data_IF_151711603201
#
_entry.id   IF_151711603201
#
_cell.length_a   1.000
_cell.length_b   1.000
_cell.length_c   1.000
_cell.angle_alpha   90.00
_cell.angle_beta   90.00
_cell.angle_gamma   90.00
#
_symmetry.space_group_name_H-M   'P 1'
#
loop_
_entity.id
_entity.type
_entity.pdbx_description
1 polymer ?
#
# COMPACT_ATOMS: atom_id res chain seq x y z
N UNK A 1 16.78 32.13 -2.38
CA UNK A 1 16.75 30.52 -2.19
C UNK A 1 17.19 29.88 -3.50
N UNK A 2 18.08 28.89 -3.48
CA UNK A 2 18.13 28.36 -5.22
C UNK A 2 17.06 28.11 -5.36
N UNK A 3 16.43 27.62 -7.35
CA UNK A 3 15.23 26.90 -7.31
C UNK A 3 15.66 25.75 -7.25
N UNK A 4 15.11 24.91 -6.32
CA UNK A 4 15.04 23.13 -6.31
C UNK A 4 15.01 22.86 -8.02
N UNK A 5 15.93 22.15 -8.26
CA UNK A 5 16.24 20.83 -9.57
C UNK A 5 14.24 20.15 -9.77
N UNK A 6 13.72 20.03 -11.46
CA UNK A 6 12.99 19.62 -10.94
C UNK A 6 13.34 17.96 -11.33
N UNK A 7 12.31 17.15 -10.22
CA UNK A 7 12.59 16.02 -10.28
C UNK A 7 12.04 14.85 -11.26
N UNK A 8 12.87 14.70 -11.86
CA UNK A 8 12.82 13.66 -13.53
C UNK A 8 12.00 12.53 -12.90
N UNK A 9 10.86 11.53 -13.03
CA UNK A 9 10.47 10.37 -12.56
C UNK A 9 10.85 9.59 -14.49
N UNK A 10 11.50 7.74 -14.17
CA UNK A 10 11.25 7.00 -14.46
C UNK A 10 10.19 5.69 -14.60
N UNK A 11 9.61 5.81 -15.56
CA UNK A 11 8.43 4.63 -15.23
C UNK A 11 9.00 3.40 -16.14
N UNK A 12 8.88 2.12 -15.02
CA UNK A 12 9.41 0.58 -15.89
C UNK A 12 8.26 0.17 -16.05
N UNK A 13 7.29 -0.23 -16.78
CA UNK A 13 5.72 -0.57 -17.15
C UNK A 13 5.15 0.62 -17.10
N UNK A 14 4.83 0.61 -18.45
CA UNK A 14 3.99 1.97 -18.28
C UNK A 14 2.24 1.36 -18.93
N UNK A 15 1.43 0.42 -18.52
CA UNK A 15 0.31 -0.18 -18.49
C UNK A 15 -1.08 0.88 -17.48
N UNK A 16 -1.59 -0.26 -17.16
CA UNK A 16 -2.76 0.63 -16.53
C UNK A 16 -2.23 1.39 -15.09
N UNK A 17 -1.42 1.14 -14.56
CA UNK A 17 -1.06 1.47 -13.25
C UNK A 17 -0.10 2.71 -13.50
N UNK A 18 0.87 2.49 -14.38
CA UNK A 18 1.82 3.52 -15.06
C UNK A 18 1.35 4.43 -15.38
N UNK A 19 -0.22 4.46 -16.52
CA UNK A 19 -1.09 5.27 -16.76
C UNK A 19 -0.98 6.07 -15.49
N UNK A 20 -1.96 5.43 -14.81
CA UNK A 20 -2.16 6.37 -13.17
C UNK A 20 -1.14 7.47 -12.55
N UNK A 21 -0.17 7.08 -12.47
CA UNK A 21 0.92 7.85 -12.16
C UNK A 21 1.35 8.98 -13.06
N UNK A 22 1.42 8.62 -14.24
CA UNK A 22 1.54 9.69 -15.39
C UNK A 22 0.30 10.88 -14.88
N UNK A 23 -0.82 10.76 -15.13
CA UNK A 23 -1.88 11.74 -14.32
C UNK A 23 -1.67 12.03 -13.33
N UNK A 24 -1.52 11.71 -12.15
CA UNK A 24 -1.14 12.39 -11.11
C UNK A 24 -0.04 12.94 -10.93
N UNK A 25 1.35 12.74 -11.40
CA UNK A 25 2.57 13.36 -11.77
C UNK A 25 1.97 14.71 -12.39
N UNK A 26 1.46 14.86 -13.33
CA UNK A 26 0.75 16.54 -13.91
C UNK A 26 0.15 16.65 -13.44
N UNK A 27 -0.91 16.20 -11.85
CA UNK A 27 -1.34 16.95 -11.20
C UNK A 27 -0.74 17.82 -10.56
N UNK A 28 0.24 16.95 -9.39
CA UNK A 28 1.28 17.52 -8.82
C UNK A 28 2.01 18.81 -9.59
N UNK A 29 2.44 18.78 -10.68
CA UNK A 29 2.96 19.40 -11.83
C UNK A 29 2.17 20.82 -12.12
N UNK A 30 0.50 20.35 -12.11
CA UNK A 30 -0.57 21.50 -12.20
C UNK A 30 -0.54 22.54 -10.56
N UNK A 31 -0.48 22.06 -9.67
CA UNK A 31 -0.36 22.61 -8.98
C UNK A 31 0.97 22.78 -8.05
N UNK A 32 2.01 23.28 -8.66
CA UNK A 32 3.62 23.38 -8.62
C UNK A 32 4.72 22.73 -8.19
N UNK A 33 4.33 21.69 -8.05
CA UNK A 33 5.52 20.67 -7.83
C UNK A 33 6.29 20.85 -8.72
N UNK A 34 7.48 20.68 -8.43
CA UNK A 34 8.73 20.42 -9.93
C UNK A 34 8.48 18.93 -10.13
N UNK A 35 8.55 18.11 -10.73
CA UNK A 35 8.32 16.96 -11.53
C UNK A 35 8.07 16.72 -12.99
N UNK A 36 8.75 15.92 -13.67
CA UNK A 36 8.33 15.97 -15.22
C UNK A 36 8.62 14.23 -15.05
N UNK A 37 8.14 13.57 -16.01
CA UNK A 37 7.65 12.13 -16.47
C UNK A 37 9.41 12.07 -17.76
N UNK A 38 10.66 11.96 -16.97
CA UNK A 38 11.91 11.92 -18.15
C UNK A 38 11.97 10.63 -18.49
N UNK A 39 12.13 9.38 -18.38
CA UNK A 39 11.75 8.64 -19.34
C UNK A 39 11.16 7.20 -18.81
N UNK A 40 10.36 6.80 -19.81
CA UNK A 40 9.38 5.62 -19.74
C UNK A 40 10.24 4.37 -20.47
N UNK A 41 9.87 2.75 -19.68
CA UNK A 41 10.37 1.94 -20.40
C UNK A 41 9.52 0.35 -20.47
N UNK A 42 8.61 0.01 -21.34
CA UNK A 42 7.60 -1.01 -21.70
C UNK A 42 7.68 -1.96 -22.90
N UNK A 43 7.53 -3.45 -22.69
CA UNK A 43 7.44 -4.03 -23.91
C UNK A 43 6.44 -3.98 -24.59
N UNK A 44 5.49 -3.37 -24.42
CA UNK A 44 4.13 -3.20 -24.98
C UNK A 44 3.69 -1.93 -25.72
N UNK A 45 3.86 -1.79 -26.94
CA UNK A 45 3.99 -0.72 -27.68
C UNK A 45 3.20 0.32 -27.59
N UNK A 46 1.97 -0.46 -27.58
CA UNK A 46 0.51 0.35 -27.21
C UNK A 46 0.28 0.73 -25.53
N UNK A 47 1.12 0.25 -24.89
CA UNK A 47 1.09 1.21 -23.39
C UNK A 47 1.88 1.74 -23.47
N UNK A 48 3.61 2.22 -24.49
CA UNK A 48 4.06 3.36 -24.57
C UNK A 48 3.26 4.40 -25.24
N UNK A 49 2.70 4.15 -26.11
CA UNK A 49 1.91 4.96 -27.19
C UNK A 49 0.81 6.03 -26.22
N UNK A 50 -0.10 4.91 -25.66
CA UNK A 50 -0.95 5.61 -24.52
C UNK A 50 -0.47 6.27 -23.80
N UNK A 51 0.59 5.49 -23.04
CA UNK A 51 1.16 6.87 -21.69
C UNK A 51 1.81 8.41 -22.47
N UNK A 52 2.08 7.98 -23.69
CA UNK A 52 2.78 9.47 -24.79
C UNK A 52 1.30 10.73 -24.72
N UNK A 53 0.04 10.05 -24.49
CA UNK A 53 -1.37 10.75 -25.04
C UNK A 53 -1.14 11.80 -23.47
N UNK A 54 -0.76 10.67 -22.52
CA UNK A 54 -1.06 11.09 -21.23
C UNK A 54 0.11 12.27 -20.71
N UNK A 55 0.86 12.55 -21.06
CA UNK A 55 2.08 13.26 -20.87
C UNK A 55 1.31 14.60 -21.46
N UNK A 56 1.96 15.59 -20.22
CA UNK A 56 1.63 16.94 -20.43
C UNK A 56 2.15 17.47 -21.81
N UNK A 57 2.24 18.30 -22.69
CA UNK A 57 2.17 19.15 -23.51
C UNK A 57 3.07 20.50 -23.38
N UNK A 58 3.44 20.96 -22.37
CA UNK A 58 3.72 22.28 -22.97
C UNK A 58 4.97 22.52 -23.25
N UNK A 59 5.06 24.17 -23.70
CA UNK A 59 6.20 24.22 -24.70
C UNK A 59 7.75 24.44 -23.49
N UNK A 60 8.30 23.55 -24.09
CA UNK A 60 10.01 23.84 -23.79
C UNK A 60 9.97 22.62 -23.01
N UNK A 61 9.02 21.26 -22.48
CA UNK A 61 9.42 19.87 -21.91
C UNK A 61 9.73 19.33 -23.20
N UNK A 62 10.95 18.58 -23.33
CA UNK A 62 11.15 17.40 -24.22
C UNK A 62 10.42 16.42 -23.83
N UNK A 63 9.85 15.68 -24.80
CA UNK A 63 9.05 14.49 -24.34
C UNK A 63 10.34 13.40 -23.61
N UNK A 64 9.53 12.51 -23.00
CA UNK A 64 10.38 11.17 -21.71
C UNK A 64 11.15 10.95 -23.06
N UNK A 65 12.61 10.25 -22.46
CA UNK A 65 13.05 9.18 -23.25
C UNK A 65 12.73 7.87 -23.35
N UNK A 66 12.07 7.23 -24.32
CA UNK A 66 11.93 6.07 -24.67
C UNK A 66 13.23 4.89 -24.20
N UNK A 67 12.93 3.87 -23.71
CA UNK A 67 14.14 2.72 -23.43
C UNK A 67 13.28 1.46 -24.09
N UNK A 68 13.83 0.78 -24.56
CA UNK A 68 13.86 -0.71 -24.63
C UNK A 68 14.01 -1.11 -23.70
N UNK A 69 15.17 -1.40 -23.16
CA UNK A 69 15.45 -1.92 -21.62
C UNK A 69 15.49 -1.10 -20.33
N UNK A 70 14.54 -1.69 -19.51
CA UNK A 70 14.76 -1.05 -18.78
C UNK A 70 16.22 -0.83 -17.26
N UNK A 71 17.10 -1.71 -17.90
CA UNK A 71 18.57 -0.84 -17.17
C UNK A 71 19.22 0.34 -17.79
N UNK A 72 18.65 0.68 -18.87
CA UNK A 72 18.89 1.82 -19.70
C UNK A 72 18.44 3.02 -18.89
N UNK A 73 17.01 2.90 -18.64
CA UNK A 73 16.55 3.97 -18.36
C UNK A 73 17.08 4.25 -16.41
N UNK A 74 16.85 3.07 -15.97
CA UNK A 74 17.76 3.14 -14.45
C UNK A 74 19.23 3.84 -14.41
N UNK A 75 19.75 4.06 -15.49
CA UNK A 75 21.07 4.47 -15.39
C UNK A 75 21.04 5.92 -16.35
N UNK A 76 19.79 6.38 -17.02
CA UNK A 76 19.57 8.40 -17.44
C UNK A 76 19.82 8.94 -16.24
N UNK A 77 20.63 9.88 -16.46
CA UNK A 77 21.30 11.08 -15.31
C UNK A 77 20.08 11.71 -15.11
N UNK A 78 18.92 11.84 -16.23
CA UNK A 78 17.61 12.94 -15.72
C UNK A 78 16.71 11.93 -14.91
N UNK A 79 16.74 10.84 -14.47
CA UNK A 79 16.02 9.92 -13.90
C UNK A 79 16.19 10.43 -12.06
N UNK A 80 15.56 10.58 -11.30
CA UNK A 80 15.96 11.11 -9.91
C UNK A 80 14.94 9.76 -9.21
N UNK A 81 13.62 9.56 -9.63
CA UNK A 81 12.69 8.52 -8.82
C UNK A 81 12.10 7.71 -10.20
N UNK A 82 12.40 6.18 -9.65
CA UNK A 82 12.09 5.05 -10.50
C UNK A 82 10.34 4.90 -10.01
N UNK A 83 9.36 4.74 -10.65
CA UNK A 83 8.35 4.46 -10.27
C UNK A 83 8.21 2.54 -11.48
N UNK A 84 8.01 1.67 -10.13
CA UNK A 84 8.23 0.48 -10.70
C UNK A 84 6.85 -0.24 -11.06
N UNK A 85 6.41 -0.52 -12.39
CA UNK A 85 5.00 -0.55 -12.31
C UNK A 85 4.70 -1.98 -13.08
N UNK A 86 5.36 -2.78 -13.29
CA UNK A 86 5.65 -3.59 -13.73
C UNK A 86 4.55 -5.15 -13.45
N UNK A 87 4.31 -6.02 -14.01
CA UNK A 87 3.80 -7.28 -13.89
C UNK A 87 4.51 -7.79 -12.53
N UNK A 88 3.82 -7.92 -11.43
CA UNK A 88 4.15 -8.04 -9.73
C UNK A 88 5.18 -9.41 -10.03
N UNK A 89 5.41 -10.45 -10.61
CA UNK A 89 6.51 -11.30 -10.88
C UNK A 89 8.17 -10.91 -11.56
N UNK A 90 7.65 -9.77 -11.98
CA UNK A 90 9.10 -8.78 -12.12
C UNK A 90 9.25 -7.63 -11.30
N UNK A 91 8.83 -7.65 -10.62
CA UNK A 91 9.36 -6.41 -9.71
C UNK A 91 10.65 -6.71 -8.91
N UNK A 92 10.61 -8.20 -8.85
CA UNK A 92 12.17 -8.38 -8.11
C UNK A 92 13.38 -8.26 -8.88
N UNK A 93 12.87 -8.19 -10.11
CA UNK A 93 14.43 -8.46 -11.19
C UNK A 93 14.55 -6.77 -11.40
N UNK A 94 13.82 -6.12 -11.87
CA UNK A 94 13.83 -4.35 -11.29
C UNK A 94 14.29 -3.94 -10.23
N UNK A 95 13.51 -4.53 -9.47
CA UNK A 95 14.61 -3.93 -7.98
C UNK A 95 15.81 -4.06 -7.88
N UNK A 96 16.19 -5.52 -8.50
CA UNK A 96 17.80 -5.60 -8.27
C UNK A 96 18.79 -4.76 -8.84
N UNK A 97 18.52 -4.10 -9.62
CA UNK A 97 19.07 -3.32 -10.72
C UNK A 97 18.71 -1.73 -10.03
N UNK A 98 17.47 -1.10 -9.80
CA UNK A 98 16.77 -0.34 -9.15
C UNK A 98 17.78 0.24 -7.82
N UNK A 99 17.80 -0.79 -7.09
CA UNK A 99 18.33 -0.66 -5.49
C UNK A 99 19.90 -0.26 -5.69
N UNK A 100 20.81 -0.91 -6.20
CA UNK A 100 21.73 -0.40 -7.18
C UNK A 100 22.56 1.19 -7.61
N UNK A 101 21.53 1.20 -8.29
CA UNK A 101 21.38 2.96 -8.84
C UNK A 101 21.64 4.30 -7.87
N UNK A 102 20.77 3.52 -6.40
CA UNK A 102 21.02 4.50 -5.43
C UNK A 102 19.62 6.07 -5.97
N UNK A 103 18.69 5.49 -6.76
CA UNK A 103 17.56 6.60 -7.24
C UNK A 103 16.50 6.45 -6.52
N UNK A 104 15.72 7.40 -6.06
CA UNK A 104 14.54 7.06 -5.25
C UNK A 104 13.52 6.02 -5.73
N UNK A 105 12.84 5.59 -4.90
CA UNK A 105 12.27 4.02 -5.80
C UNK A 105 10.43 3.85 -5.53
N UNK A 106 9.18 3.89 -5.80
CA UNK A 106 8.32 3.66 -5.44
C UNK A 106 8.13 2.09 -6.10
N UNK A 107 7.85 1.58 -5.53
CA UNK A 107 7.54 -0.14 -6.44
C UNK A 107 6.01 -0.27 -6.31
N UNK A 108 5.35 -0.63 -7.49
CA UNK A 108 4.28 -0.48 -6.79
C UNK A 108 4.02 -2.04 -5.86
N UNK A 109 2.57 -2.31 -5.48
CA UNK A 109 2.26 -3.88 -4.75
C UNK A 109 2.06 -4.73 -5.88
N UNK A 110 2.20 -5.80 -4.94
CA UNK A 110 2.98 -6.15 -3.74
C UNK A 110 4.15 -5.81 -4.40
N UNK A 111 5.13 -5.71 -2.93
CA UNK A 111 6.76 -5.54 -3.03
C UNK A 111 7.39 -6.77 -4.10
N UNK A 112 6.86 -7.96 -3.16
CA UNK A 112 7.30 -9.09 -4.14
C UNK A 112 6.26 -9.88 -4.34
N UNK A 113 6.13 -11.15 -5.38
CA UNK A 113 5.27 -12.00 -4.86
C UNK A 113 5.26 -13.54 -4.08
N UNK A 114 6.87 -13.21 -3.73
CA UNK A 114 7.08 -14.40 -2.92
C UNK A 114 8.02 -14.00 -1.76
N UNK A 115 7.79 -14.62 -0.55
CA UNK A 115 8.71 -14.38 0.52
C UNK A 115 10.21 -14.49 0.69
N UNK A 116 10.45 -15.29 -0.52
CA UNK A 116 12.18 -15.97 -0.51
C UNK A 116 12.66 -14.20 -1.45
N UNK A 117 11.74 -13.32 -2.29
CA UNK A 117 11.99 -12.22 -2.98
C UNK A 117 11.86 -10.80 -2.52
N UNK A 118 10.80 -10.86 -1.17
CA UNK A 118 10.82 -10.08 -0.12
C UNK A 118 12.26 -10.09 0.59
N UNK A 119 12.58 -10.90 1.33
CA UNK A 119 14.07 -11.46 2.36
C UNK A 119 15.01 -11.06 1.02
N UNK A 120 15.15 -11.53 -0.26
CA UNK A 120 16.58 -10.90 -0.86
C UNK A 120 16.69 -9.05 -1.09
N UNK A 121 15.43 -8.77 -1.41
CA UNK A 121 15.03 -7.22 -1.19
C UNK A 121 15.27 -6.90 0.05
N UNK A 122 15.48 -7.24 1.27
CA UNK A 122 15.55 -6.97 1.85
C UNK A 122 17.23 -6.51 2.41
N UNK A 123 17.64 -7.96 1.91
CA UNK A 123 19.12 -7.94 2.07
C UNK A 123 19.95 -7.36 1.04
N UNK A 124 19.62 -7.19 0.04
CA UNK A 124 19.95 -5.87 -1.06
C UNK A 124 20.50 -4.49 -0.15
N UNK A 125 18.71 -4.09 0.19
CA UNK A 125 18.76 -3.13 0.61
C UNK A 125 19.48 -2.87 1.66
N UNK A 126 19.84 -3.88 2.74
CA UNK A 126 20.77 -3.83 4.17
C UNK A 126 21.98 -3.21 3.41
N UNK A 127 22.36 -4.11 2.13
CA UNK A 127 24.16 -4.15 2.36
C UNK A 127 24.54 -3.21 0.98
N UNK A 128 23.53 -2.20 0.50
CA UNK A 128 23.33 -1.47 -0.20
C UNK A 128 24.51 -0.12 0.03
N UNK A 129 23.95 -0.31 1.73
CA UNK A 129 24.52 1.22 2.27
C UNK A 129 24.01 2.34 2.32
N UNK A 130 22.78 2.64 0.95
CA UNK A 130 22.33 3.55 0.64
C UNK A 130 20.70 3.86 1.63
N UNK A 131 20.47 2.82 2.36
CA UNK A 131 18.84 3.05 3.20
C UNK A 131 19.07 3.80 4.31
N UNK A 132 18.53 5.06 4.31
CA UNK A 132 18.54 5.60 6.03
C UNK A 132 18.51 7.16 5.48
N UNK A 133 18.04 8.40 6.57
CA UNK A 133 17.80 9.48 6.50
C UNK A 133 18.66 10.72 5.75
N UNK A 134 19.98 9.70 5.12
CA UNK A 134 20.71 10.46 4.28
C UNK A 134 20.62 9.83 2.84
N UNK A 135 20.42 8.94 2.54
CA UNK A 135 19.80 8.10 1.29
C UNK A 135 19.17 7.77 0.44
N UNK A 136 18.50 7.13 0.02
CA UNK A 136 17.25 7.22 -0.98
C UNK A 136 16.19 6.74 -0.64
N UNK A 137 14.84 7.54 -0.71
CA UNK A 137 13.71 7.21 -0.18
C UNK A 137 13.59 5.59 -1.07
N UNK A 138 13.13 4.61 -0.74
CA UNK A 138 12.05 3.26 -0.57
C UNK A 138 10.96 3.20 -0.66
N UNK A 139 10.08 2.97 -1.44
CA UNK A 139 8.65 3.30 -0.96
C UNK A 139 8.10 2.15 -1.94
N UNK A 140 7.09 1.55 -1.00
CA UNK A 140 5.92 0.46 -1.61
C UNK A 140 4.58 0.95 -1.74
N UNK A 141 4.19 0.88 -3.06
CA UNK A 141 2.88 1.63 -3.74
C UNK A 141 1.59 1.12 -2.40
N UNK A 142 1.24 1.57 -1.22
CA UNK A 142 0.11 0.94 -0.36
C UNK A 142 -0.91 2.38 -0.67
N UNK A 143 -1.42 2.54 -1.80
CA UNK A 143 -2.37 3.48 -1.81
C UNK A 143 -3.27 4.24 -0.87
N UNK A 144 -3.77 3.02 0.22
CA UNK A 144 -5.01 2.82 0.68
C UNK A 144 -4.44 3.86 1.99
N UNK A 145 -3.30 3.84 2.51
CA UNK A 145 -3.33 4.49 4.00
C UNK A 145 -3.36 6.43 2.97
N UNK A 146 -3.74 6.72 1.96
CA UNK A 146 -3.92 8.32 1.22
C UNK A 146 -5.63 8.26 0.87
N UNK A 147 -6.53 7.08 0.99
CA UNK A 147 -7.83 6.96 0.80
C UNK A 147 -8.18 7.96 2.04
N UNK A 148 -8.97 9.06 1.47
CA UNK A 148 -9.24 10.11 2.28
C UNK A 148 -9.95 9.41 4.16
N UNK A 149 -11.16 8.87 4.02
CA UNK A 149 -11.39 8.30 4.86
C UNK A 149 -10.61 7.48 5.66
N UNK A 150 -9.72 6.80 5.12
CA UNK A 150 -8.59 5.67 5.89
C UNK A 150 -7.70 7.03 6.44
N UNK A 151 -7.25 7.47 5.87
CA UNK A 151 -6.58 8.62 6.45
C UNK A 151 -6.95 9.24 7.56
N UNK A 152 -8.23 9.63 7.68
CA UNK A 152 -8.88 10.65 8.66
C UNK A 152 -9.32 9.70 10.02
N UNK A 153 -9.38 7.90 9.78
CA UNK A 153 -9.92 7.01 10.54
C UNK A 153 -8.29 6.92 11.46
N UNK A 154 -6.79 7.01 10.42
CA UNK A 154 -5.89 6.96 11.48
C UNK A 154 -5.10 7.85 11.76
N UNK A 155 -5.88 9.12 11.64
CA UNK A 155 -5.65 10.13 12.50
C UNK A 155 -6.10 10.21 13.84
N UNK A 156 -7.27 10.12 14.20
CA UNK A 156 -8.02 9.75 14.95
C UNK A 156 -7.35 8.56 15.91
N UNK A 157 -7.22 7.36 15.16
CA UNK A 157 -6.60 6.14 16.15
C UNK A 157 -5.18 6.68 16.61
N UNK A 158 -4.49 7.68 16.12
CA UNK A 158 -2.87 8.06 15.88
C UNK A 158 -3.24 8.93 17.48
N UNK A 159 -3.93 9.78 17.07
CA UNK A 159 -4.00 11.08 18.17
C UNK A 159 -4.79 10.14 19.59
N UNK A 160 -5.49 9.43 18.98
CA UNK A 160 -5.60 8.23 20.96
C UNK A 160 -7.45 8.33 21.28
N UNK A 161 -7.79 8.74 20.06
CA UNK A 161 -9.51 8.98 20.95
C UNK A 161 -9.63 8.07 20.98
N UNK A 162 -9.36 6.51 20.12
CA UNK A 162 -9.86 4.96 20.39
C UNK A 162 -9.43 4.62 21.75
N UNK A 163 -8.14 5.08 22.22
CA UNK A 163 -7.53 4.56 23.26
C UNK A 163 -6.84 3.77 22.89
N UNK A 164 -6.29 2.27 23.72
CA UNK A 164 -5.53 1.09 23.26
C UNK A 164 -6.04 0.37 22.45
N UNK A 165 -5.82 0.17 20.82
CA UNK A 165 -6.36 -0.44 19.67
C UNK A 165 -6.29 -2.31 20.09
N UNK A 166 -7.80 -2.82 20.25
CA UNK A 166 -7.72 -3.99 20.85
C UNK A 166 -7.76 -4.97 19.51
N UNK A 167 -9.22 -4.46 18.44
CA UNK A 167 -9.44 -5.27 17.33
C UNK A 167 -9.16 -4.13 15.93
N UNK A 168 -8.67 -4.80 14.81
CA UNK A 168 -9.15 -3.90 13.36
C UNK A 168 -10.01 -4.60 12.70
N UNK A 169 -11.16 -4.70 12.25
CA UNK A 169 -11.73 -5.22 11.27
C UNK A 169 -11.71 -4.81 10.00
N UNK A 170 -11.74 -5.32 8.73
CA UNK A 170 -11.85 -5.28 7.39
C UNK A 170 -12.73 -6.11 6.81
N UNK A 171 -13.78 -5.27 6.07
CA UNK A 171 -14.21 -6.44 5.19
C UNK A 171 -14.10 -5.64 3.97
N UNK A 172 -13.28 -6.43 2.44
CA UNK A 172 -13.88 -5.81 1.22
C UNK A 172 -14.61 -6.41 0.22
N UNK A 173 -15.76 -6.26 0.10
CA UNK A 173 -16.81 -6.87 -0.79
C UNK A 173 -16.49 -6.30 -2.41
N UNK A 174 -16.06 -6.36 -3.09
CA UNK A 174 -15.74 -6.11 -4.51
C UNK A 174 -16.25 -6.89 -6.14
N UNK A 175 -16.38 -6.34 -6.82
CA UNK A 175 -15.84 -6.61 -8.39
C UNK A 175 -14.90 -7.33 -8.10
N UNK A 176 -14.67 -8.39 -9.28
CA UNK A 176 -13.19 -9.62 -9.60
C UNK A 176 -11.76 -8.93 -9.61
N UNK A 177 -10.81 -9.58 -10.63
CA UNK A 177 -9.73 -8.54 -10.55
C UNK A 177 -10.14 -8.01 -12.10
N UNK A 178 -9.96 -7.24 -12.62
CA UNK A 178 -9.78 -6.42 -13.49
C UNK A 178 -8.84 -6.90 -14.67
N UNK A 179 -9.01 -7.18 -15.98
CA UNK A 179 -8.59 -7.40 -17.04
C UNK A 179 -7.28 -6.97 -17.14
N UNK A 180 -5.81 -7.55 -17.42
CA UNK A 180 -4.56 -6.69 -17.81
C UNK A 180 -4.43 -7.67 -18.61
N UNK A 181 -3.06 -7.15 -19.22
CA UNK A 181 -2.30 -7.65 -20.69
C UNK A 181 -2.17 -9.27 -20.37
N UNK A 182 -2.53 -9.69 -21.34
CA UNK A 182 -2.52 -11.38 -21.40
C UNK A 182 -2.86 -11.96 -20.03
N UNK A 183 -3.54 -11.22 -19.12
CA UNK A 183 -4.49 -12.19 -17.93
C UNK A 183 -3.23 -12.74 -16.89
N UNK A 184 -2.39 -11.97 -17.01
CA UNK A 184 -1.05 -12.44 -16.01
C UNK A 184 -1.46 -12.57 -14.50
N UNK A 185 -2.73 -11.78 -14.41
CA UNK A 185 -3.30 -11.12 -12.55
C UNK A 185 -4.18 -12.34 -12.66
N UNK A 186 -4.20 -13.30 -13.70
CA UNK A 186 -5.25 -14.75 -13.10
C UNK A 186 -4.39 -15.87 -12.17
N UNK A 187 -3.47 -15.86 -12.26
CA UNK A 187 -2.52 -16.89 -11.54
C UNK A 187 -1.37 -16.90 -10.56
N UNK A 188 -1.61 -17.13 -9.56
CA UNK A 188 -1.07 -17.24 -8.58
C UNK A 188 0.15 -17.08 -8.48
N UNK A 189 1.18 -17.58 -9.74
CA UNK A 189 2.49 -18.20 -10.01
C UNK A 189 3.02 -16.39 -10.67
N UNK A 190 2.24 -15.83 -10.73
CA UNK A 190 2.23 -14.49 -11.51
C UNK A 190 2.29 -13.33 -10.45
N UNK A 191 1.41 -13.59 -9.27
CA UNK A 191 0.81 -12.72 -8.20
C UNK A 191 1.22 -12.75 -6.70
N UNK A 192 1.50 -13.82 -6.81
CA UNK A 192 1.87 -14.90 -4.85
C UNK A 192 0.29 -15.10 -4.50
N UNK A 193 -0.95 -14.77 -5.58
CA UNK A 193 -2.31 -15.83 -4.75
C UNK A 193 -2.68 -14.02 -4.47
N UNK A 194 -4.09 -14.16 -4.21
CA UNK A 194 -4.73 -12.97 -4.20
C UNK A 194 -4.59 -12.46 -2.61
N UNK A 195 -4.30 -13.12 -1.57
CA UNK A 195 -4.03 -12.87 -0.39
C UNK A 195 -2.95 -12.08 -0.33
N UNK A 196 -1.84 -12.31 -1.48
CA UNK A 196 -0.37 -11.52 -1.51
C UNK A 196 -0.42 -10.37 -2.39
N UNK A 197 -1.38 -10.59 -3.30
CA UNK A 197 -1.51 -9.45 -4.56
C UNK A 197 -2.43 -7.78 -3.97
N UNK A 198 -3.81 -8.63 -3.36
CA UNK A 198 -4.88 -7.50 -3.19
C UNK A 198 -5.08 -7.25 -1.79
N UNK A 199 -4.87 -8.63 -0.99
CA UNK A 199 -4.95 -8.29 0.61
C UNK A 199 -3.70 -7.71 0.72
N UNK A 200 -2.58 -6.84 0.67
CA UNK A 200 -1.62 -6.66 0.90
C UNK A 200 -1.63 -5.26 1.59
N UNK A 201 -2.54 -4.51 0.58
CA UNK A 201 -3.25 -3.40 1.44
C UNK A 201 -3.97 -3.05 3.00
N UNK A 202 -4.76 -4.37 3.01
CA UNK A 202 -5.16 -4.99 4.41
C UNK A 202 -4.76 -5.26 5.37
N UNK A 203 -3.54 -5.89 5.51
CA UNK A 203 -2.30 -6.47 5.77
C UNK A 203 -1.37 -5.34 6.30
N UNK A 204 -1.19 -4.55 5.20
CA UNK A 204 -0.20 -3.14 5.45
C UNK A 204 -1.00 -1.92 6.48
N UNK A 205 -2.41 -1.73 6.36
CA UNK A 205 -3.46 -1.46 7.47
C UNK A 205 -3.56 -2.14 8.51
N UNK A 206 -3.49 -3.35 9.53
CA UNK A 206 -3.49 -3.62 9.76
C UNK A 206 -2.37 -3.69 10.91
N UNK A 207 -0.94 -3.51 10.28
CA UNK A 207 0.35 -3.63 10.30
C UNK A 207 0.61 -2.29 11.15
N UNK A 208 -0.02 -1.33 10.22
CA UNK A 208 -0.05 0.15 10.40
C UNK A 208 -0.66 1.02 11.95
N UNK A 209 -2.24 0.26 12.23
CA UNK A 209 -3.14 0.25 13.03
C UNK A 209 -2.58 -0.23 14.23
N UNK A 210 -2.49 -1.59 14.20
CA UNK A 210 -2.07 -2.14 15.54
C UNK A 210 -0.63 -1.81 16.11
N UNK A 211 -0.17 -1.52 14.80
CA UNK A 211 1.59 -1.07 15.48
C UNK A 211 1.85 -2.19 16.30
N UNK A 212 1.76 -3.25 15.95
CA UNK A 212 2.46 -4.77 16.43
C UNK A 212 2.83 -5.90 15.11
N UNK A 213 4.09 -6.38 15.71
CA UNK A 213 4.32 -7.32 14.97
C UNK A 213 3.33 -9.14 14.78
N UNK A 214 3.00 -9.23 13.79
CA UNK A 214 2.25 -10.04 13.88
C UNK A 214 2.23 -11.67 14.41
N UNK A 215 1.78 -12.57 14.95
CA UNK A 215 2.36 -13.80 15.47
C UNK A 215 2.01 -15.23 14.57
N UNK A 216 0.85 -14.99 14.46
CA UNK A 216 0.34 -16.42 13.45
C UNK A 216 -0.77 -15.64 12.82
N UNK A 217 -0.88 -16.18 11.72
CA UNK A 217 -2.17 -16.28 10.76
C UNK A 217 -3.03 -17.37 10.74
N UNK A 218 -4.47 -17.43 10.80
CA UNK A 218 -5.54 -18.59 10.28
C UNK A 218 -6.00 -17.78 9.32
N UNK A 219 -6.43 -18.83 8.19
CA UNK A 219 -7.02 -18.56 7.06
C UNK A 219 -8.05 -19.54 6.54
N UNK A 220 -8.99 -19.27 5.69
CA UNK A 220 -10.16 -20.21 5.35
C UNK A 220 -10.24 -19.20 4.22
N UNK A 221 -10.42 -20.01 2.75
CA UNK A 221 -11.09 -19.35 1.60
C UNK A 221 -10.68 -20.39 0.49
N UNK A 222 -11.57 -19.89 -0.95
CA UNK A 222 -11.68 -20.69 -2.16
C UNK A 222 -11.57 -20.10 -2.95
N UNK A 223 -11.27 -20.70 -4.40
CA UNK A 223 -12.15 -20.20 -5.92
C UNK A 223 -13.35 -20.41 -5.87
N UNK A 224 -14.33 -19.59 -5.63
CA UNK A 224 -16.07 -20.16 -5.83
C UNK A 224 -16.73 -19.70 -6.72
N UNK A 225 -16.33 -18.75 -7.57
CA UNK A 225 -17.13 -17.81 -8.74
C UNK A 225 -16.34 -17.46 -9.83
N UNK A 226 -15.47 -17.02 -9.22
CA UNK A 226 -14.82 -15.97 -10.78
C UNK A 226 -13.98 -16.95 -11.38
N UNK A 227 -13.85 -16.80 -12.71
CA UNK A 227 -12.39 -17.01 -13.50
C UNK A 227 -12.69 -18.68 -13.66
N UNK A 228 -13.73 -19.40 -13.44
CA UNK A 228 -13.30 -20.99 -13.00
C UNK A 228 -13.46 -21.37 -14.73
N UNK A 229 -14.30 -21.15 -15.28
CA UNK A 229 -15.01 -21.37 -16.68
C UNK A 229 -13.95 -20.88 -17.62
N UNK A 230 -12.64 -19.97 -17.30
CA UNK A 230 -11.20 -19.75 -18.22
C UNK A 230 -10.38 -20.74 -18.44
N UNK A 231 -9.80 -20.43 -19.89
CA UNK A 231 -8.66 -21.54 -20.05
C UNK A 231 -7.97 -20.63 -20.92
N UNK A 232 -6.50 -20.46 -20.16
CA UNK A 232 -5.56 -19.76 -21.16
C UNK A 232 -4.54 -20.56 -21.04
N UNK A 233 -3.73 -20.72 -21.66
CA UNK A 233 -2.55 -22.13 -22.26
C UNK A 233 -2.84 -23.23 -21.56
N UNK A 234 -4.17 -23.70 -21.76
CA UNK A 234 -4.13 -25.07 -20.81
C UNK A 234 -4.31 -25.41 -19.45
N UNK A 235 -4.19 -23.84 -18.64
CA UNK A 235 -4.32 -23.53 -17.29
C UNK A 235 -5.72 -22.78 -16.88
N UNK A 236 -6.22 -23.43 -15.93
CA UNK A 236 -7.71 -22.38 -15.31
C UNK A 236 -6.86 -21.61 -14.15
N UNK A 237 -7.58 -20.30 -13.56
CA UNK A 237 -6.86 -19.16 -13.05
C UNK A 237 -7.16 -19.75 -11.91
N UNK A 238 -6.19 -19.96 -10.65
CA UNK A 238 -5.57 -20.48 -9.44
C UNK A 238 -5.60 -19.16 -8.24
N UNK A 239 -6.52 -18.30 -8.53
CA UNK A 239 -6.89 -16.94 -7.50
C UNK A 239 -7.95 -17.06 -7.15
N UNK A 240 -7.54 -17.39 -5.49
CA UNK A 240 -8.87 -17.48 -4.32
C UNK A 240 -9.55 -15.85 -4.63
N UNK A 241 -10.89 -16.03 -4.16
CA UNK A 241 -11.87 -15.14 -4.75
C UNK A 241 -12.97 -14.59 -3.27
N UNK A 242 -12.41 -15.76 -2.60
CA UNK A 242 -12.98 -15.25 -1.29
C UNK A 242 -12.43 -16.07 -0.17
N UNK A 243 -12.20 -14.78 1.15
CA UNK A 243 -11.60 -15.65 2.40
C UNK A 243 -12.18 -15.04 3.28
N UNK A 244 -11.88 -15.72 4.69
CA UNK A 244 -11.75 -15.27 5.91
C UNK A 244 -10.14 -15.32 6.29
N UNK A 245 -9.92 -14.32 7.11
CA UNK A 245 -8.45 -14.30 7.62
C UNK A 245 -8.31 -13.40 8.87
N UNK A 246 -7.94 -14.38 9.85
CA UNK A 246 -7.46 -13.75 11.34
C UNK A 246 -5.78 -13.65 11.91
N UNK A 247 -5.49 -12.29 12.14
CA UNK A 247 -4.37 -12.53 12.48
C UNK A 247 -4.15 -11.88 13.93
N UNK A 248 -3.07 -12.80 14.89
CA UNK A 248 -3.36 -12.44 15.84
C UNK A 248 -1.71 -11.24 16.10
N UNK A 249 -1.50 -10.53 17.25
CA UNK A 249 -0.28 -9.80 17.05
C UNK A 249 0.36 -9.33 18.54
N UNK A 250 1.61 -9.47 18.99
CA UNK A 250 2.39 -9.31 19.41
C UNK A 250 1.90 -8.38 21.35
N UNK A 251 0.93 -7.31 20.87
CA UNK A 251 1.03 -6.63 21.39
C UNK A 251 -0.77 -6.92 22.20
N UNK A 252 -1.07 -8.14 21.96
CA UNK A 252 -2.33 -8.57 22.12
C UNK A 252 -3.65 -8.25 21.63
N UNK A 253 -3.72 -7.26 20.47
CA UNK A 253 -4.58 -7.06 19.65
C UNK A 253 -4.94 -7.86 18.73
N UNK A 254 -5.78 -7.97 17.69
CA UNK A 254 -6.19 -9.13 16.46
C UNK A 254 -6.53 -8.32 15.51
N UNK A 255 -6.90 -8.73 14.66
CA UNK A 255 -7.28 -8.58 13.33
C UNK A 255 -8.14 -9.05 11.87
N UNK A 256 -8.99 -9.36 11.89
CA UNK A 256 -9.90 -10.00 10.96
C UNK A 256 -10.03 -9.23 9.49
N UNK A 257 -9.57 -9.86 8.43
CA UNK A 257 -10.22 -9.76 7.08
C UNK A 257 -11.44 -10.07 6.80
N UNK A 258 -12.17 -10.13 5.83
CA UNK A 258 -13.51 -10.48 5.33
C UNK A 258 -14.16 -10.21 3.72
N UNK A 259 -13.22 -10.73 2.99
CA UNK A 259 -12.77 -10.47 1.58
C UNK A 259 -14.08 -11.50 0.84
N UNK A 260 -14.25 -10.46 -0.01
CA UNK A 260 -15.67 -11.26 -1.31
C UNK A 260 -15.30 -10.56 -2.18
N UNK A 261 -15.27 -11.23 -4.13
CA UNK A 261 -14.77 -10.46 -5.11
C UNK A 261 -15.47 -10.63 -6.05
N UNK A 262 -16.86 -11.21 -5.65
CA UNK A 262 -18.05 -11.20 -5.91
C UNK A 262 -19.56 -10.51 -5.57
N UNK A 263 -18.85 -9.37 -5.32
CA UNK A 263 -20.02 -8.66 -4.35
C UNK A 263 -20.40 -7.29 -5.46
N UNK A 264 -20.49 -7.47 -6.30
CA UNK A 264 -20.63 -6.02 -7.41
C UNK A 264 -22.01 -5.19 -7.32
N UNK A 265 -22.80 -5.32 -6.60
CA UNK A 265 -23.97 -5.10 -5.88
C UNK A 265 -23.98 -4.46 -4.69
N UNK A 266 -22.50 -4.01 -4.07
CA UNK A 266 -22.43 -3.39 -2.96
C UNK A 266 -22.84 -2.07 -3.00
N UNK A 267 -23.11 -1.47 -1.48
CA UNK A 267 -23.16 -0.31 -1.26
C UNK A 267 -22.06 0.54 -1.30
N UNK A 268 -20.87 -0.36 -0.14
CA UNK A 268 -19.45 -0.37 0.21
C UNK A 268 -18.63 -1.35 -0.14
N UNK A 269 -17.58 -1.07 -0.83
CA UNK A 269 -16.63 -1.23 -1.34
C UNK A 269 -15.52 -1.99 -0.15
N UNK A 270 -14.85 -0.77 0.45
CA UNK A 270 -14.39 -1.17 1.66
C UNK A 270 -15.31 -0.92 3.22
N UNK A 271 -15.21 -1.52 4.09
CA UNK A 271 -15.46 -1.04 5.47
C UNK A 271 -14.39 -1.64 6.38
N UNK A 272 -13.81 -0.45 6.99
CA UNK A 272 -12.93 -0.39 8.17
C UNK A 272 -13.81 0.18 9.67
N UNK A 273 -13.02 -0.60 10.67
CA UNK A 273 -13.66 -0.23 11.43
C UNK A 273 -11.74 -0.60 12.57
N UNK A 274 -11.86 0.45 13.95
CA UNK A 274 -10.98 0.23 14.97
C UNK A 274 -11.40 0.22 16.06
N UNK A 275 -11.59 -0.97 16.70
CA UNK A 275 -11.91 -0.93 18.45
C UNK A 275 -10.55 -0.76 19.21
N UNK A 276 -10.82 0.61 20.43
CA UNK A 276 -9.59 0.21 21.49
C UNK A 276 -10.50 0.13 22.74
N UNK A 277 -9.94 0.61 23.96
CA UNK A 277 -10.44 0.29 24.95
C UNK A 277 -11.26 1.73 25.49
N UNK A 278 -11.27 3.01 24.82
CA UNK A 278 -12.08 4.03 24.81
C UNK A 278 -13.03 3.94 23.95
N UNK A 279 -12.77 3.73 22.52
CA UNK A 279 -13.96 4.29 21.62
C UNK A 279 -13.87 3.18 20.66
N UNK A 280 -14.21 3.39 19.16
CA UNK A 280 -14.46 3.05 17.92
C UNK A 280 -14.20 4.16 16.87
N UNK A 281 -13.83 3.98 15.80
CA UNK A 281 -13.73 4.61 14.36
C UNK A 281 -14.35 3.69 13.53
N UNK A 282 -15.06 3.98 12.72
CA UNK A 282 -15.44 3.07 11.47
C UNK A 282 -15.04 4.17 9.66
N UNK A 283 -14.52 3.69 8.87
CA UNK A 283 -14.65 4.41 7.64
C UNK A 283 -14.71 2.98 6.79
N UNK A 284 -16.17 3.98 5.75
CA UNK A 284 -16.40 3.02 4.56
C UNK A 284 -15.79 4.13 3.17
N UNK A 285 -15.84 3.32 2.04
CA UNK A 285 -15.73 3.57 1.16
C UNK A 285 -16.60 2.68 -0.43
N UNK A 286 -17.08 3.58 -1.09
CA UNK A 286 -16.63 4.43 -1.73
C UNK A 286 -17.39 5.83 -0.81
N UNK A 287 -18.56 5.99 -0.17
CA UNK A 287 -19.28 6.81 0.71
C UNK A 287 -18.43 7.97 1.24
N UNK A 288 -17.18 7.63 1.09
CA UNK A 288 -16.57 8.46 1.97
C UNK A 288 -16.65 8.99 3.62
N UNK A 289 -17.50 8.20 4.65
CA UNK A 289 -17.66 8.26 5.42
C UNK A 289 -17.16 7.52 6.58
N UNK A 290 -16.60 8.88 7.90
CA UNK A 290 -16.22 7.95 8.71
C UNK A 290 -17.03 8.45 9.80
N UNK A 291 -17.37 7.10 10.87
CA UNK A 291 -17.92 7.46 12.21
C UNK A 291 -17.30 7.36 13.19
N UNK A 292 -17.08 7.78 14.04
CA UNK A 292 -16.49 8.15 15.54
C UNK A 292 -16.96 8.35 16.95
N UNK A 293 -17.07 7.23 17.47
CA UNK A 293 -17.66 6.87 18.47
C UNK A 293 -17.18 6.40 20.27
N UNK A 294 -17.22 7.76 20.89
CA UNK A 294 -16.01 8.00 21.93
C UNK A 294 -17.35 7.30 23.44
N UNK A 295 -16.60 5.86 23.85
CA UNK A 295 -17.28 5.03 24.88
C UNK A 295 -18.27 6.16 25.65
N UNK A 296 -17.74 6.87 26.65
CA UNK A 296 -17.77 7.10 27.69
C UNK A 296 -17.67 6.53 29.28
N UNK A 297 -18.20 6.77 30.03
CA UNK A 297 -17.89 6.34 31.66
C UNK A 297 -19.68 5.42 31.74
N UNK A 298 -19.78 4.64 32.60
CA UNK A 298 -21.03 3.76 32.92
C UNK A 298 -20.35 3.83 34.61
N UNK A 299 -21.34 4.53 35.40
CA UNK A 299 -21.13 3.44 36.92
C UNK A 299 -21.53 2.52 37.17
N UNK A 300 -22.28 1.75 36.13
CA UNK A 300 -22.50 0.32 36.52
C UNK A 300 -21.82 -0.56 35.18
N UNK A 301 -21.04 -1.32 35.61
CA UNK A 301 -20.21 -2.15 34.26
C UNK A 301 -20.96 -2.85 33.26
N UNK A 302 -22.26 -3.00 33.61
CA UNK A 302 -23.07 -4.01 32.83
C UNK A 302 -24.09 -3.17 31.98
N UNK A 303 -23.94 -2.13 32.22
CA UNK A 303 -25.06 -0.96 31.84
C UNK A 303 -23.93 0.21 30.82
N UNK A 304 -24.62 0.09 29.32
CA UNK A 304 -23.57 0.95 28.76
C UNK A 304 -23.75 2.25 29.16
N UNK A 305 -22.58 3.64 28.96
CA UNK A 305 -22.52 4.44 29.47
C UNK A 305 -24.20 5.76 29.00
N UNK A 306 -24.67 6.55 30.06
CA UNK A 306 -25.60 7.52 29.42
C UNK A 306 -25.12 8.26 28.43
N UNK A 307 -26.47 8.26 27.38
CA UNK A 307 -26.40 9.11 26.22
C UNK A 307 -25.35 10.20 26.18
N UNK A 308 -25.92 11.05 27.10
CA UNK A 308 -24.74 12.48 27.55
C UNK A 308 -23.38 12.43 27.68
N UNK A 309 -22.94 10.89 28.06
CA UNK A 309 -21.53 10.40 28.53
C UNK A 309 -20.99 9.94 26.95
N UNK A 310 -21.80 9.61 26.07
CA UNK A 310 -21.39 9.10 24.55
C UNK A 310 -20.99 10.20 23.78
N UNK A 311 -20.03 10.42 22.61
CA UNK A 311 -19.91 11.18 21.61
C UNK A 311 -19.58 10.32 20.53
N UNK A 312 -21.01 10.72 19.10
CA UNK A 312 -21.04 9.98 18.20
C UNK A 312 -20.72 10.91 17.33
N UNK A 313 -19.37 10.90 16.19
CA UNK A 313 -19.54 12.06 15.02
C UNK A 313 -19.18 11.42 14.12
N UNK A 314 -19.82 12.04 13.03
CA UNK A 314 -20.24 11.36 11.85
C UNK A 314 -19.62 12.48 11.04
N UNK A 315 -18.49 12.26 9.51
CA UNK A 315 -18.07 13.23 9.12
C UNK A 315 -17.30 12.63 7.64
N UNK A 316 -18.08 13.57 6.60
CA UNK A 316 -17.74 12.99 5.40
C UNK A 316 -16.13 13.63 4.70
N UNK A 317 -15.65 12.47 4.18
CA UNK A 317 -14.24 12.86 3.88
C UNK A 317 -14.23 13.01 2.56
N UNK A 318 -14.09 14.16 2.42
CA UNK A 318 -14.60 14.75 0.85
C UNK A 318 -13.21 14.78 0.11
N UNK A 319 -13.30 14.05 -1.34
CA UNK A 319 -12.56 14.42 -2.23
C UNK A 319 -13.06 15.02 -3.42
N UNK A 320 -12.15 15.89 -3.84
CA UNK A 320 -11.99 16.75 -5.20
C UNK A 320 -12.51 15.76 -6.45
N UNK A 321 -13.48 15.82 -7.40
CA UNK A 321 -13.73 15.47 -8.44
C UNK A 321 -12.03 15.37 -9.69
N UNK A 322 -11.46 16.32 -9.64
CA UNK A 322 -10.09 16.43 -10.19
C UNK A 322 -9.27 15.38 -9.94
N UNK A 323 -9.53 14.70 -8.58
CA UNK A 323 -8.45 13.85 -7.90
C UNK A 323 -9.07 12.35 -7.99
N UNK A 324 -10.12 12.20 -8.17
CA UNK A 324 -11.10 11.17 -8.74
C UNK A 324 -10.94 10.56 -9.89
N UNK A 325 -11.27 11.59 -10.69
CA UNK A 325 -10.83 11.56 -12.85
C UNK A 325 -9.35 10.93 -12.46
N UNK A 326 -8.34 10.98 -11.76
CA UNK A 326 -6.95 10.83 -12.45
C UNK A 326 -6.38 9.50 -11.82
N UNK A 327 -7.58 8.34 -11.35
CA UNK A 327 -6.93 7.05 -11.45
C UNK A 327 -8.46 6.49 -10.49
N UNK A 328 -7.78 4.91 -10.04
CA UNK A 328 -8.78 4.19 -9.75
C UNK A 328 -8.98 3.88 -7.92
N UNK A 329 -8.35 4.79 -7.41
CA UNK A 329 -7.89 5.23 -5.88
C UNK A 329 -8.46 6.21 -5.09
N UNK A 330 -9.88 6.87 -5.53
CA UNK A 330 -10.15 7.64 -4.81
C UNK A 330 -9.38 8.62 -4.07
N UNK A 331 -8.49 8.96 -5.35
CA UNK A 331 -7.41 10.24 -5.36
C UNK A 331 -6.06 10.01 -4.53
N UNK A 332 -6.02 8.76 -4.11
CA UNK A 332 -4.66 8.26 -2.77
C UNK A 332 -3.61 8.26 -3.51
N UNK A 333 -3.49 8.05 -4.60
CA UNK A 333 -2.14 8.15 -5.83
C UNK A 333 -1.51 9.18 -5.82
N UNK A 334 -2.28 10.33 -5.59
CA UNK A 334 -1.57 11.91 -5.96
C UNK A 334 -1.40 12.19 -4.57
N UNK A 335 -1.67 11.46 -3.59
CA UNK A 335 -1.30 12.06 -2.13
C UNK A 335 -0.16 10.81 -1.63
N UNK A 336 0.00 9.98 -2.14
CA UNK A 336 1.23 9.22 -2.15
C UNK A 336 2.53 9.96 -2.76
N UNK A 337 2.37 10.58 -3.93
CA UNK A 337 3.08 11.05 -4.72
C UNK A 337 3.41 12.78 -4.57
N UNK A 338 2.44 13.25 -4.24
CA UNK A 338 2.86 14.44 -3.44
C UNK A 338 3.70 13.79 -1.65
N UNK A 339 3.50 12.91 -1.25
CA UNK A 339 4.16 12.80 0.27
C UNK A 339 5.67 12.82 -0.35
N UNK A 340 6.01 11.29 -0.92
CA UNK A 340 7.21 11.37 -1.81
C UNK A 340 8.06 12.65 -2.33
N UNK A 341 7.38 13.30 -3.10
CA UNK A 341 7.80 14.61 -3.33
C UNK A 341 7.87 15.19 -2.15
N UNK A 342 7.74 15.52 -0.91
CA UNK A 342 7.75 16.43 -0.07
C UNK A 342 9.44 15.63 1.24
N UNK A 343 9.29 14.68 1.22
CA UNK A 343 10.20 13.55 1.81
C UNK A 343 11.15 13.70 1.24
N UNK A 344 11.28 13.60 -0.62
CA UNK A 344 12.50 13.71 -1.00
C UNK A 344 13.23 15.23 -1.41
N UNK A 345 12.90 16.07 -1.10
CA UNK A 345 13.11 17.98 -0.71
C UNK A 345 13.39 18.18 0.44
N UNK A 346 12.89 16.83 1.29
CA UNK A 346 13.42 17.28 2.86
C UNK A 346 15.31 17.38 3.22
N UNK A 347 15.30 18.19 3.75
CA UNK A 347 16.77 18.66 3.82
C UNK A 347 17.50 16.86 4.61
N UNK A 348 18.45 16.08 4.11
CA UNK A 348 19.32 15.33 4.40
C UNK A 348 19.43 15.62 6.19
N UNK A 349 19.28 13.84 6.49
CA UNK A 349 19.44 14.19 8.03
C UNK A 349 18.04 14.21 8.85
N UNK A 350 17.20 14.93 7.38
CA UNK A 350 15.84 15.32 8.77
C UNK A 350 15.15 14.07 9.27
N UNK A 351 14.33 13.87 11.02
CA UNK A 351 14.01 12.43 11.05
C UNK A 351 12.66 12.42 10.77
N UNK A 352 12.27 12.99 9.66
CA UNK A 352 10.99 13.02 9.05
C UNK A 352 11.38 12.70 7.39
N UNK A 353 12.66 12.78 7.09
CA UNK A 353 12.53 12.52 6.04
C UNK A 353 12.91 10.65 5.68
N UNK A 354 11.33 10.00 5.68
CA UNK A 354 11.89 8.42 5.84
C UNK A 354 10.35 8.76 5.01
N UNK A 355 10.38 6.74 4.24
CA UNK A 355 9.09 6.65 3.86
C UNK A 355 8.37 6.01 4.84
N UNK A 356 6.85 6.76 4.36
CA UNK A 356 5.50 6.58 5.02
C UNK A 356 5.33 5.07 5.02
N UNK A 357 5.44 4.69 4.43
CA UNK A 357 5.38 2.81 3.65
C UNK A 357 6.76 2.20 3.21
N UNK A 358 7.30 2.08 4.33
CA UNK A 358 8.80 0.97 3.85
C UNK A 358 8.67 -0.07 2.92
N UNK A 359 9.57 -0.35 2.39
CA UNK A 359 9.81 -2.05 2.33
C UNK A 359 9.55 -3.03 3.06
N UNK A 360 9.79 -2.44 4.24
CA UNK A 360 9.53 -3.61 5.06
C UNK A 360 8.58 -3.62 5.59
N UNK A 361 7.30 -2.45 5.28
CA UNK A 361 6.13 -2.55 5.58
C UNK A 361 5.41 -3.47 4.76
N UNK A 362 6.25 -3.77 3.56
CA UNK A 362 5.73 -4.05 2.50
C UNK A 362 6.06 -5.53 2.16
N UNK A 363 7.18 -5.76 2.67
CA UNK A 363 7.61 -7.00 3.32
C UNK A 363 6.78 -8.36 4.00
N UNK A 364 6.66 -7.18 5.42
CA UNK A 364 5.60 -7.77 6.59
C UNK A 364 4.07 -7.92 5.82
N UNK A 365 3.38 -6.94 5.29
CA UNK A 365 2.29 -7.58 4.48
C UNK A 365 2.32 -8.28 3.24
N UNK A 366 3.41 -8.66 2.26
CA UNK A 366 3.19 -10.03 1.57
C UNK A 366 3.60 -11.24 2.69
N UNK A 367 4.60 -11.22 3.49
CA UNK A 367 4.97 -12.21 4.62
C UNK A 367 3.26 -12.73 5.42
N UNK A 368 2.57 -11.88 5.54
CA UNK A 368 1.23 -12.02 6.48
C UNK A 368 0.14 -12.76 4.97
N UNK A 369 0.28 -12.02 4.02
CA UNK A 369 -0.51 -12.88 3.03
C UNK A 369 -0.40 -14.04 2.41
N UNK A 370 1.09 -14.29 2.33
CA UNK A 370 1.83 -15.97 2.12
C UNK A 370 1.30 -16.58 3.41
N UNK A 371 1.25 -16.28 4.50
CA UNK A 371 0.92 -17.19 5.36
C UNK A 371 -0.95 -17.38 5.42
N UNK A 372 -0.98 -16.78 4.89
CA UNK A 372 -3.19 -16.38 4.84
C UNK A 372 -3.21 -17.67 3.82
N UNK A 373 -2.03 -17.58 2.16
CA UNK A 373 -2.32 -18.60 1.15
C UNK A 373 -1.86 -19.82 1.53
N UNK A 374 -1.10 -19.92 2.55
CA UNK A 374 -0.86 -21.33 2.87
C UNK A 374 -1.06 -21.57 4.20
N UNK A 375 -2.37 -21.18 5.23
CA UNK A 375 -3.14 -21.48 5.71
C UNK A 375 -4.47 -21.83 5.25
N UNK A 376 -4.77 -21.31 3.88
CA UNK A 376 -5.93 -22.05 3.01
C UNK A 376 -5.87 -23.43 2.90
N UNK A 377 -4.56 -23.33 2.13
CA UNK A 377 -3.74 -24.73 1.89
C UNK A 377 -3.91 -26.22 2.88
N UNK A 378 -3.17 -25.29 4.29
CA UNK A 378 -2.72 -26.69 5.10
C UNK A 378 -3.87 -26.83 5.92
N UNK A 379 -5.08 -25.72 5.76
CA UNK A 379 -6.19 -25.79 6.92
C UNK A 379 -5.96 -25.62 8.14
N UNK A 380 -4.53 -25.06 8.66
CA UNK A 380 -4.11 -25.06 9.67
C UNK A 380 -3.54 -23.66 9.79
N UNK A 381 -3.10 -22.79 11.34
CA UNK A 381 -2.90 -21.51 11.52
C UNK A 381 -1.47 -21.66 11.00
N UNK A 382 -0.75 -20.52 10.58
CA UNK A 382 0.79 -20.99 10.36
C UNK A 382 1.11 -19.60 11.24
N UNK A 383 2.21 -19.91 11.54
CA UNK A 383 3.12 -19.27 12.71
C UNK A 383 3.77 -18.28 11.44
N UNK A 384 4.02 -16.94 11.97
CA UNK A 384 5.01 -15.99 11.11
C UNK A 384 6.52 -16.13 11.21
N UNK A 385 7.00 -17.07 11.97
CA UNK A 385 8.52 -17.46 12.01
C UNK A 385 8.45 -18.55 11.41
N UNK A 386 7.41 -18.90 10.41
CA UNK A 386 7.74 -20.05 9.64
C UNK A 386 8.12 -19.48 8.30
N UNK A 387 7.72 -18.71 7.64
CA UNK A 387 7.90 -17.54 6.38
C UNK A 387 9.42 -16.57 6.85
N UNK A 388 8.90 -16.28 7.83
CA UNK A 388 10.23 -14.53 8.94
C UNK A 388 11.56 -15.04 9.45
N UNK A 389 12.43 -15.25 9.57
CA UNK A 389 13.22 -15.41 9.71
C UNK A 389 13.53 -14.12 11.49
N UNK A 390 14.58 -14.67 12.45
CA UNK A 390 14.29 -13.73 13.78
C UNK A 390 15.10 -12.47 13.51
N UNK A 391 15.82 -12.30 13.36
CA UNK A 391 16.13 -11.07 12.64
C UNK A 391 15.52 -10.04 11.81
N UNK A 392 14.89 -10.60 10.77
CA UNK A 392 13.85 -9.64 10.78
C UNK A 392 12.73 -9.57 11.69
N UNK A 393 11.81 -10.39 12.17
CA UNK A 393 11.00 -10.07 12.98
C UNK A 393 11.81 -9.16 14.30
N UNK A 394 12.73 -9.40 14.56
CA UNK A 394 12.93 -8.74 15.85
C UNK A 394 13.31 -6.97 14.89
N UNK A 395 13.72 -7.02 13.49
CA UNK A 395 13.80 -5.77 13.43
C UNK A 395 12.47 -4.63 13.36
N UNK A 396 11.47 -5.68 12.69
CA UNK A 396 10.08 -4.94 12.90
C UNK A 396 9.67 -4.67 13.88
N UNK A 397 9.78 -5.72 15.20
CA UNK A 397 9.39 -5.16 16.05
C UNK A 397 9.93 -3.44 16.75
N UNK A 398 11.13 -3.44 16.71
CA UNK A 398 12.32 -2.39 16.66
C UNK A 398 11.62 -1.09 15.97
N UNK A 399 11.12 -1.52 14.70
CA UNK A 399 10.86 -0.24 13.85
C UNK A 399 9.52 0.72 14.00
N UNK A 400 8.50 -0.75 14.58
CA UNK A 400 7.01 -0.82 14.89
C UNK A 400 7.34 -0.10 16.47
N UNK A 401 7.74 -0.03 17.36
CA UNK A 401 7.72 0.58 18.47
C UNK A 401 8.38 2.14 18.56
N UNK A 402 9.54 2.10 17.04
CA UNK A 402 9.71 3.68 17.32
C UNK A 402 8.73 4.42 16.43
N UNK A 403 7.94 3.94 15.84
CA UNK A 403 7.14 4.33 14.85
C UNK A 403 5.57 4.92 16.26
N UNK A 404 5.77 4.20 16.86
CA UNK A 404 4.17 4.61 18.06
C UNK A 404 4.66 5.64 18.89
N UNK A 405 5.75 5.20 19.55
CA UNK A 405 6.84 6.25 20.49
C UNK A 405 6.64 7.59 19.82
N UNK A 406 6.33 7.78 18.95
CA UNK A 406 6.64 8.78 17.86
C UNK A 406 5.49 9.53 17.99
N UNK A 407 4.43 9.10 17.33
CA UNK A 407 2.80 9.34 17.23
C UNK A 407 2.55 9.61 18.92
N UNK A 408 3.14 9.11 19.96
CA UNK A 408 2.38 8.87 21.19
C UNK A 408 3.08 10.48 22.00
N UNK A 409 4.45 10.73 20.94
CA UNK A 409 4.77 12.26 21.52
C UNK A 409 4.13 13.09 20.69
N UNK A 410 4.22 13.25 19.67
CA UNK A 410 3.32 14.23 18.54
C UNK A 410 1.80 14.26 19.10
N UNK A 411 0.94 13.63 19.41
CA UNK A 411 -0.21 13.80 20.29
C UNK A 411 -0.13 14.02 21.54
N UNK A 412 0.75 13.98 22.42
CA UNK A 412 1.24 14.89 23.48
C UNK A 412 1.54 16.37 23.59
N UNK A 413 2.00 17.29 22.14
CA UNK A 413 2.89 17.85 21.85
C UNK A 413 1.58 18.97 21.00
N UNK A 414 0.73 18.31 20.33
CA UNK A 414 -0.61 18.78 19.85
C UNK A 414 -1.91 19.12 20.94
#
# INVERSE_FOLDING_TARGET
MGDAPTLGYGLIGVGMMGQEHIKNLNLLRQDGDRVCVAAMSDPEPKSIAEAKELISKEEGQPMPAEYSDFGDLINDPNVHVLVISTPNVHHVEVLRLAIASGKHILVEKPMCTTPEHCLEVEELLRSSGKYGPDGSIYWVAMEYRYIRPITRMLEVADGGDVGKVRMVSIREHRYPFLIKVGNWNRFSANTGGTLVEKCCHFFDLMLRITGSAPVRVFASGAVDVNHQDETYDGAVPDIIDNAYVLVDFENGSRACLDLCMFAEASEHQEELCIVGDRGKVEAKVPVNEVTIGIRGTSPIDWIPPPEEERTLIKEEAHVSDRLLGAGYHEGSTYWEHKRLYEIINMPAGDAKRKPDVSMQDGLMSVMVGAAAEKSVREGRHVMLSELVPDNIRQHTAATVASRIARLNEAARLA
#
